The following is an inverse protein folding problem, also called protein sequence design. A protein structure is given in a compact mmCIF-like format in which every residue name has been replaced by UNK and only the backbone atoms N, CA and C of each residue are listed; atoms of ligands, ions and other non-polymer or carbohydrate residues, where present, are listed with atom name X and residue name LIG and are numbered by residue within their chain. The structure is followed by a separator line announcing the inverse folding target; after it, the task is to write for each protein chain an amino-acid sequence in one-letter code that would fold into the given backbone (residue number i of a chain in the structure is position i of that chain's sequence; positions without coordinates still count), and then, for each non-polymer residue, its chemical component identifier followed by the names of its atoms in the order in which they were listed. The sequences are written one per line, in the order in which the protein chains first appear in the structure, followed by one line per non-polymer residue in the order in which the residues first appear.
data_IF_073903672138
#
_entry.id   IF_073903672138
#
_cell.length_a   1.000
_cell.length_b   1.000
_cell.length_c   1.000
_cell.angle_alpha   90.00
_cell.angle_beta   90.00
_cell.angle_gamma   90.00
#
_symmetry.space_group_name_H-M   'P 1'
#
loop_
_entity.id
_entity.type
_entity.pdbx_description
1 polymer ?
#
# COMPACT_ATOMS: atom_id res chain seq x y z
N UNK A 1 15.48 -6.90 -21.37
CA UNK A 1 16.17 -7.18 -20.08
C UNK A 1 15.46 -7.13 -19.00
N UNK A 2 14.84 -8.23 -18.33
CA UNK A 2 13.63 -7.78 -16.87
C UNK A 2 14.76 -7.79 -16.00
N UNK A 3 14.41 -6.56 -15.06
CA UNK A 3 15.36 -6.06 -13.86
C UNK A 3 15.13 -6.94 -12.79
N UNK A 4 15.56 -7.47 -12.23
CA UNK A 4 15.60 -8.54 -11.14
C UNK A 4 15.94 -7.97 -9.74
N UNK A 5 15.06 -7.62 -9.26
CA UNK A 5 15.73 -6.77 -7.30
C UNK A 5 15.70 -7.84 -6.73
N UNK A 6 16.74 -7.82 -5.72
CA UNK A 6 16.91 -8.20 -4.42
C UNK A 6 16.77 -7.71 -3.35
N UNK A 7 16.39 -8.06 -2.23
CA UNK A 7 16.19 -7.36 -0.66
C UNK A 7 15.17 -6.11 -1.12
N UNK A 8 14.16 -6.76 -0.74
CA UNK A 8 12.76 -6.07 -0.85
C UNK A 8 12.17 -5.98 0.15
N UNK A 9 12.44 -4.55 0.78
CA UNK A 9 11.90 -4.75 2.43
C UNK A 9 11.03 -3.36 2.53
N UNK A 10 9.29 -3.80 2.71
CA UNK A 10 8.66 -3.11 3.19
C UNK A 10 7.82 -3.18 4.54
N UNK A 11 7.68 -1.61 4.55
CA UNK A 11 6.87 -1.05 5.84
C UNK A 11 5.81 -0.94 5.30
N UNK A 12 4.70 -1.14 6.06
CA UNK A 12 3.25 -0.78 5.84
C UNK A 12 2.59 0.17 7.04
N UNK A 13 2.55 1.65 7.09
CA UNK A 13 2.11 2.09 8.04
C UNK A 13 0.40 2.67 7.76
N UNK A 14 -0.55 1.94 8.52
CA UNK A 14 -2.10 2.31 8.35
C UNK A 14 -1.83 3.42 9.17
N UNK A 15 -2.58 4.37 8.10
CA UNK A 15 -2.63 5.73 9.05
C UNK A 15 -4.24 6.49 8.70
N UNK A 16 -5.37 5.66 8.67
CA UNK A 16 -6.54 5.90 8.83
C UNK A 16 -7.40 4.61 8.22
N UNK A 17 -8.46 4.49 9.40
CA UNK A 17 -9.68 3.39 9.26
C UNK A 17 -11.16 4.40 9.83
N UNK A 18 -11.64 4.65 8.52
CA UNK A 18 -13.06 5.39 8.86
C UNK A 18 -14.05 4.09 8.42
N UNK A 19 -15.30 3.83 8.95
CA UNK A 19 -16.10 3.50 8.59
C UNK A 19 -17.31 4.49 7.70
N UNK A 20 -17.75 4.42 6.44
CA UNK A 20 -18.71 5.62 5.85
C UNK A 20 -20.24 4.64 5.22
N UNK A 21 -20.99 4.95 5.75
CA UNK A 21 -21.87 3.66 5.53
C UNK A 21 -21.73 2.29 6.00
N UNK A 22 -21.74 1.00 5.10
CA UNK A 22 -21.57 -0.11 4.78
C UNK A 22 -20.33 -0.37 5.06
N UNK A 23 -19.62 0.51 4.45
CA UNK A 23 -17.81 0.27 3.96
C UNK A 23 -16.97 0.66 5.04
N UNK A 24 -15.48 -0.18 5.34
CA UNK A 24 -14.81 0.77 5.50
C UNK A 24 -13.50 0.63 4.75
N UNK A 25 -13.23 1.78 5.10
CA UNK A 25 -11.96 2.57 4.17
C UNK A 25 -10.93 2.00 5.28
N UNK A 26 -9.74 1.78 4.69
CA UNK A 26 -8.43 1.69 5.55
C UNK A 26 -7.24 2.25 4.22
N UNK A 27 -6.58 3.36 5.36
CA UNK A 27 -5.52 3.96 4.23
C UNK A 27 -4.08 3.35 4.98
N UNK A 28 -3.52 3.00 4.22
CA UNK A 28 -2.03 2.88 4.62
C UNK A 28 -1.04 3.65 3.69
N UNK A 29 0.23 3.89 4.07
CA UNK A 29 1.25 4.21 3.53
C UNK A 29 2.57 3.04 3.13
N UNK A 30 2.95 2.56 2.12
CA UNK A 30 3.84 1.57 1.79
C UNK A 30 5.03 1.77 1.86
N UNK A 31 6.42 2.01 2.24
CA UNK A 31 7.71 2.47 2.46
C UNK A 31 8.17 1.22 2.24
N UNK A 32 9.35 1.49 1.21
CA UNK A 32 10.35 0.37 1.47
C UNK A 32 11.94 1.26 0.46
N UNK A 33 12.86 -0.33 -0.04
CA UNK A 33 14.00 -0.02 -0.61
C UNK A 33 13.74 -1.32 -1.02
N UNK A 34 14.04 -1.01 -2.43
CA UNK A 34 14.66 -2.55 -3.28
C UNK A 34 15.76 -2.15 -3.90
N UNK A 35 16.25 -3.29 -4.17
CA UNK A 35 17.95 -3.09 -4.94
C UNK A 35 18.03 -3.51 -6.23
N UNK A 36 18.56 -2.87 -7.47
CA UNK A 36 18.27 -3.97 -8.71
C UNK A 36 19.51 -4.39 -8.13
N UNK A 37 19.47 -6.10 -9.14
CA UNK A 37 20.39 -7.36 -8.83
C UNK A 37 21.45 -6.92 -10.02
N UNK A 38 21.40 -6.41 -10.74
CA UNK A 38 22.17 -6.12 -12.33
C UNK A 38 23.22 -4.91 -11.77
N UNK A 39 22.73 -3.77 -11.51
CA UNK A 39 23.29 -2.23 -10.98
C UNK A 39 23.34 -2.46 -9.58
N UNK A 40 23.27 -2.79 -8.62
CA UNK A 40 23.20 -2.47 -7.47
C UNK A 40 22.79 -1.21 -7.33
N UNK A 41 21.96 -0.41 -7.91
CA UNK A 41 21.35 0.24 -7.56
C UNK A 41 19.79 0.19 -6.47
N UNK A 42 20.10 1.21 -5.56
CA UNK A 42 19.41 1.35 -4.32
C UNK A 42 17.93 1.88 -4.62
N UNK A 43 16.72 1.46 -4.67
CA UNK A 43 15.59 2.33 -5.29
C UNK A 43 14.57 2.88 -4.31
N UNK A 44 14.07 3.45 -3.03
CA UNK A 44 13.61 4.17 -2.31
C UNK A 44 11.92 3.88 -3.10
N UNK A 45 11.30 3.45 -2.29
CA UNK A 45 9.92 3.07 -2.57
C UNK A 45 8.70 3.60 -1.66
N UNK A 46 7.93 4.30 -2.45
CA UNK A 46 6.82 4.84 -1.56
C UNK A 46 5.45 4.83 -2.43
N UNK A 47 4.37 4.33 -1.95
CA UNK A 47 3.58 4.35 -2.10
C UNK A 47 2.06 4.75 -0.90
N UNK A 48 0.91 5.52 -1.88
CA UNK A 48 0.13 5.12 -0.20
C UNK A 48 -1.42 4.80 -1.26
N UNK A 49 -2.13 3.95 -0.42
CA UNK A 49 -3.00 3.01 -0.19
C UNK A 49 -4.49 3.22 -0.10
N UNK A 50 -5.13 3.11 -0.57
CA UNK A 50 -6.86 2.91 0.47
C UNK A 50 -7.57 1.89 -0.28
N UNK A 51 -7.62 0.72 0.90
CA UNK A 51 -8.76 -0.52 0.08
C UNK A 51 -10.10 -0.04 1.08
N UNK A 52 -11.16 -0.64 0.69
CA UNK A 52 -12.64 -0.69 0.86
C UNK A 52 -12.63 -2.29 1.11
N UNK A 53 -13.23 -2.50 2.30
CA UNK A 53 -13.82 -3.37 2.77
C UNK A 53 -15.49 -3.11 3.15
N UNK A 54 -16.06 -4.47 3.36
CA UNK A 54 -17.45 -4.40 3.24
C UNK A 54 -17.68 -5.56 4.80
N UNK A 55 -18.30 -5.83 5.54
CA UNK A 55 -19.41 -6.99 6.11
C UNK A 55 -20.17 -7.78 5.33
N UNK A 56 -19.42 -9.38 4.97
CA UNK A 56 -20.43 -10.03 4.96
C UNK A 56 -21.88 -10.05 5.56
N UNK A 57 -22.79 -11.22 5.40
CA UNK A 57 -24.09 -11.49 5.83
C UNK A 57 -23.74 -12.11 7.24
N UNK A 58 -22.81 -12.44 7.20
CA UNK A 58 -22.19 -13.21 8.38
C UNK A 58 -21.54 -12.40 9.72
N UNK A 59 -21.13 -11.04 8.86
CA UNK A 59 -20.20 -10.25 10.02
C UNK A 59 -19.06 -10.18 10.00
N UNK A 60 -18.05 -10.34 8.44
CA UNK A 60 -16.69 -10.81 8.74
C UNK A 60 -16.79 -9.89 7.48
N UNK A 61 -15.48 -9.18 7.96
CA UNK A 61 -14.89 -7.97 6.90
C UNK A 61 -14.42 -8.95 5.40
N UNK A 62 -14.61 -8.55 4.56
CA UNK A 62 -14.35 -8.74 3.11
C UNK A 62 -13.90 -7.31 2.80
N UNK A 63 -12.30 -8.11 1.74
CA UNK A 63 -11.35 -7.03 0.98
C UNK A 63 -12.93 -6.36 -0.37
N UNK A 64 -12.91 -5.58 -0.87
CA UNK A 64 -14.02 -4.96 -2.15
C UNK A 64 -13.48 -4.56 -3.01
N UNK A 65 -12.38 -3.60 -2.98
CA UNK A 65 -11.57 -3.12 -3.85
C UNK A 65 -10.19 -1.81 -3.16
N UNK A 66 -9.53 -2.04 -4.01
CA UNK A 66 -8.21 -0.98 -3.61
C UNK A 66 -8.59 -0.06 -4.63
N UNK A 67 -8.13 1.30 -3.66
CA UNK A 67 -7.92 2.80 -5.32
C UNK A 67 -6.25 2.91 -4.35
N UNK A 68 -5.14 2.82 -5.48
CA UNK A 68 -4.33 3.79 -5.77
C UNK A 68 -4.95 4.93 -5.22
N UNK A 69 -4.40 5.35 -3.90
CA UNK A 69 -4.27 6.99 -3.85
C UNK A 69 -2.73 7.66 -4.48
N UNK A 70 -3.24 8.56 -4.84
CA UNK A 70 -1.87 9.37 -5.23
C UNK A 70 -1.14 9.20 -3.94
N UNK A 71 -0.12 9.18 -3.52
CA UNK A 71 0.74 9.81 -2.58
C UNK A 71 0.79 10.88 -2.28
N UNK A 72 0.94 11.91 -1.83
CA UNK A 72 0.98 13.37 -1.98
C UNK A 72 2.35 13.43 -1.49
N UNK A 73 3.07 14.04 -2.46
CA UNK A 73 4.52 14.49 -2.19
C UNK A 73 5.14 14.38 -1.23
N UNK A 74 6.76 13.74 -0.88
CA UNK A 74 6.96 14.32 0.23
C UNK A 74 7.73 15.34 0.31
N UNK A 75 7.09 16.34 0.95
CA UNK A 75 7.41 17.57 1.22
C UNK A 75 8.86 17.69 1.57
N UNK A 76 9.62 18.66 0.89
CA UNK A 76 11.20 18.41 1.06
C UNK A 76 11.67 18.69 2.48
#
# INVERSE_FOLDING_TARGET
MMSAYTNINLSVDIVETRTVGEEVEIMWYTVGQRTNATTGVVQNLRSANMALFKYDQAGKMRFYRVSNHPAAPATP
#
